data_IF_955679207715
#
_entry.id   IF_955679207715
#
_cell.length_a   1.000
_cell.length_b   1.000
_cell.length_c   1.000
_cell.angle_alpha   90.00
_cell.angle_beta   90.00
_cell.angle_gamma   90.00
#
_symmetry.space_group_name_H-M   'P 1'
#
loop_
_entity.id
_entity.type
_entity.pdbx_description
1 polymer ?
#
# COMPACT_ATOMS: atom_id res chain seq x y z
N UNK A 1 -13.92 -29.82 15.99
CA UNK A 1 -14.84 -29.13 14.71
C UNK A 1 -13.86 -28.23 14.13
N UNK A 2 -13.08 -27.97 12.63
CA UNK A 2 -12.42 -27.24 11.91
C UNK A 2 -13.52 -26.87 10.26
N UNK A 3 -13.93 -26.10 10.50
CA UNK A 3 -14.45 -25.76 9.08
C UNK A 3 -13.74 -26.01 7.86
N UNK A 4 -14.22 -26.62 6.58
CA UNK A 4 -13.60 -26.29 5.57
C UNK A 4 -14.51 -25.49 5.06
N UNK A 5 -13.47 -24.45 4.32
CA UNK A 5 -14.13 -23.55 3.21
C UNK A 5 -13.65 -24.38 1.21
N UNK A 6 -15.15 -24.57 1.02
CA UNK A 6 -14.93 -25.14 -0.76
C UNK A 6 -15.71 -23.83 -1.64
N UNK A 7 -14.25 -23.48 -2.24
CA UNK A 7 -14.58 -22.16 -3.15
C UNK A 7 -15.62 -22.94 -4.56
N UNK A 8 -16.99 -22.65 -4.77
CA UNK A 8 -17.30 -23.87 -5.60
C UNK A 8 -17.93 -22.66 -6.68
N UNK A 9 -16.61 -22.17 -7.49
CA UNK A 9 -17.02 -21.47 -8.79
C UNK A 9 -16.46 -22.47 -9.89
N UNK A 10 -16.87 -22.74 -10.92
CA UNK A 10 -16.19 -23.52 -12.14
C UNK A 10 -17.33 -24.02 -12.93
N UNK A 11 -18.62 -24.64 -12.56
CA UNK A 11 -19.34 -24.90 -13.64
C UNK A 11 -20.52 -24.54 -13.85
N UNK A 12 -20.01 -24.07 -15.28
CA UNK A 12 -21.10 -23.38 -16.22
C UNK A 12 -19.65 -23.22 -17.51
N UNK A 13 -19.60 -24.75 -18.77
CA UNK A 13 -19.55 -24.42 -20.32
C UNK A 13 -20.48 -24.52 -20.72
N UNK A 14 -21.37 -23.71 -21.30
CA UNK A 14 -21.57 -24.35 -22.87
C UNK A 14 -22.40 -25.20 -23.00
N UNK A 15 -23.52 -24.60 -23.62
CA UNK A 15 -24.51 -25.30 -24.83
C UNK A 15 -25.38 -24.06 -25.38
N UNK A 16 -25.35 -23.82 -26.29
CA UNK A 16 -25.69 -22.72 -27.28
C UNK A 16 -25.98 -23.58 -28.35
N UNK A 17 -27.11 -23.86 -29.10
CA UNK A 17 -28.36 -22.98 -29.70
C UNK A 17 -28.88 -24.27 -30.81
N UNK A 18 -29.81 -23.86 -31.69
CA UNK A 18 -31.05 -23.33 -31.61
C UNK A 18 -32.71 -23.68 -32.62
N UNK A 19 -32.99 -23.50 -32.51
CA UNK A 19 -34.70 -23.90 -33.48
C UNK A 19 -36.17 -23.73 -32.24
N UNK A 20 -36.91 -23.30 -32.60
CA UNK A 20 -37.61 -22.72 -34.45
C UNK A 20 -39.01 -22.42 -33.79
N UNK A 21 -39.31 -21.07 -34.52
CA UNK A 21 -40.55 -21.02 -34.78
C UNK A 21 -41.82 -21.24 -33.53
N UNK A 22 -41.82 -20.18 -33.00
CA UNK A 22 -43.51 -19.41 -32.61
C UNK A 22 -43.71 -18.16 -32.32
N UNK A 23 -43.53 -17.31 -33.56
CA UNK A 23 -44.34 -15.82 -34.13
C UNK A 23 -45.13 -15.06 -32.73
N UNK A 24 -44.36 -14.17 -32.70
CA UNK A 24 -44.30 -12.71 -32.56
C UNK A 24 -45.42 -11.93 -32.01
N UNK A 25 -46.25 -12.39 -31.13
CA UNK A 25 -47.62 -12.40 -30.69
C UNK A 25 -47.88 -12.30 -29.17
N UNK A 26 -46.28 -12.69 -28.28
CA UNK A 26 -46.69 -12.39 -26.96
C UNK A 26 -45.68 -11.23 -26.49
N UNK A 27 -45.12 -9.94 -27.28
CA UNK A 27 -44.62 -9.24 -27.45
C UNK A 27 -45.49 -8.05 -26.76
N UNK A 28 -46.29 -8.26 -27.16
CA UNK A 28 -47.13 -6.91 -26.78
C UNK A 28 -48.30 -7.41 -25.97
N UNK A 29 -48.37 -8.36 -25.11
CA UNK A 29 -49.37 -8.74 -23.83
C UNK A 29 -49.30 -8.34 -22.45
N UNK A 30 -47.13 -8.52 -21.99
CA UNK A 30 -47.38 -8.22 -20.87
C UNK A 30 -45.49 -7.69 -20.81
N UNK A 31 -45.41 -6.48 -20.95
CA UNK A 31 -44.21 -6.18 -19.90
C UNK A 31 -44.87 -4.94 -18.58
N UNK A 32 -44.19 -5.36 -17.79
CA UNK A 32 -44.76 -4.20 -16.47
C UNK A 32 -43.75 -3.05 -16.74
N UNK A 33 -44.48 -1.68 -17.46
CA UNK A 33 -44.09 -0.30 -17.26
C UNK A 33 -43.94 0.54 -16.12
N UNK A 34 -42.48 -0.35 -15.59
CA UNK A 34 -41.84 0.46 -14.24
C UNK A 34 -41.06 -0.26 -13.27
N UNK A 35 -39.82 -0.49 -13.60
CA UNK A 35 -38.59 -0.79 -12.78
C UNK A 35 -38.10 -2.03 -12.82
N UNK A 36 -37.53 -2.89 -13.79
CA UNK A 36 -36.22 -3.76 -12.89
C UNK A 36 -35.85 -3.04 -11.38
N UNK A 37 -35.98 -4.32 -10.52
CA UNK A 37 -35.83 -3.96 -9.46
C UNK A 37 -34.23 -3.21 -9.66
N UNK A 38 -34.12 -2.30 -9.45
CA UNK A 38 -32.70 -1.08 -9.62
C UNK A 38 -32.00 -2.12 -8.46
N UNK A 39 -30.49 -2.40 -8.88
CA UNK A 39 -29.77 -2.56 -7.23
C UNK A 39 -29.62 -1.11 -6.57
N UNK A 40 -30.37 -0.62 -6.16
CA UNK A 40 -30.20 0.97 -5.87
C UNK A 40 -29.74 0.53 -4.06
N UNK A 41 -29.94 -0.48 -3.50
CA UNK A 41 -29.72 -0.91 -2.57
C UNK A 41 -28.13 -2.46 -2.54
N UNK A 42 -27.41 -1.96 -3.45
CA UNK A 42 -26.13 -3.32 -3.72
C UNK A 42 -24.88 -2.89 -2.80
N UNK A 43 -25.47 -1.87 -2.10
CA UNK A 43 -24.53 -1.76 -0.68
C UNK A 43 -24.93 -1.40 0.74
N UNK A 44 -25.55 -2.16 1.80
CA UNK A 44 -25.69 -1.42 3.27
C UNK A 44 -25.17 -0.32 3.59
N UNK A 45 -25.52 0.65 3.89
CA UNK A 45 -24.92 2.15 4.19
C UNK A 45 -23.87 1.76 5.62
N UNK A 46 -22.61 1.95 5.25
CA UNK A 46 -22.23 1.53 6.55
C UNK A 46 -21.58 2.95 6.63
N UNK A 47 -22.36 3.57 8.12
CA UNK A 47 -22.13 4.92 8.73
C UNK A 47 -20.01 4.82 9.39
N UNK A 48 -19.65 5.46 8.69
CA UNK A 48 -17.90 6.17 8.67
C UNK A 48 -17.84 6.51 10.41
N UNK A 49 -17.65 6.68 11.22
CA UNK A 49 -16.80 7.35 12.17
C UNK A 49 -16.59 8.72 11.57
N UNK A 50 -17.01 9.39 12.23
CA UNK A 50 -16.03 11.03 11.99
C UNK A 50 -14.39 10.83 12.11
N UNK A 51 -13.73 11.56 10.94
CA UNK A 51 -12.55 11.54 11.90
C UNK A 51 -12.10 12.20 12.77
N UNK A 52 -11.52 12.30 13.79
CA UNK A 52 -11.54 12.99 15.07
C UNK A 52 -10.17 13.99 14.76
N UNK A 53 -10.77 14.94 14.54
CA UNK A 53 -10.44 16.61 14.60
C UNK A 53 -9.18 16.81 15.28
N UNK A 54 -9.19 16.26 16.61
CA UNK A 54 -8.22 16.64 17.42
C UNK A 54 -6.97 15.77 17.00
N UNK A 55 -5.50 16.78 17.08
CA UNK A 55 -4.32 16.06 17.26
C UNK A 55 -4.15 15.49 18.03
N UNK A 56 -3.62 14.21 17.62
CA UNK A 56 -3.50 13.04 18.70
C UNK A 56 -2.34 13.60 19.92
N UNK A 57 -2.30 13.23 21.03
CA UNK A 57 -1.50 14.08 22.36
C UNK A 57 -0.01 13.89 21.71
N UNK A 58 0.43 13.30 20.98
CA UNK A 58 2.42 13.07 20.40
C UNK A 58 2.07 14.30 19.33
N UNK A 59 1.03 14.38 18.77
CA UNK A 59 1.02 15.20 17.49
C UNK A 59 2.17 16.39 17.46
N UNK A 60 2.26 17.62 18.82
CA UNK A 60 2.55 18.88 18.78
C UNK A 60 4.26 18.27 19.10
N UNK A 61 4.87 17.07 19.73
CA UNK A 61 5.71 16.68 20.23
C UNK A 61 6.91 15.70 18.98
N UNK A 62 6.17 15.29 17.74
CA UNK A 62 6.42 14.42 16.80
C UNK A 62 7.94 14.91 16.28
N UNK A 63 8.12 15.72 16.06
CA UNK A 63 9.59 16.35 15.41
C UNK A 63 10.27 16.24 16.27
N UNK A 64 10.25 16.58 17.75
CA UNK A 64 11.19 16.76 18.36
C UNK A 64 12.01 15.57 18.92
N UNK A 65 10.40 14.37 18.96
CA UNK A 65 11.31 13.10 18.94
C UNK A 65 11.72 12.84 17.82
N UNK A 66 11.52 12.95 16.59
CA UNK A 66 12.19 12.44 15.71
C UNK A 66 13.78 13.53 15.61
N UNK A 67 14.15 14.17 16.16
CA UNK A 67 15.08 15.26 15.84
C UNK A 67 15.96 14.60 17.06
N UNK A 68 15.12 13.84 18.22
CA UNK A 68 16.21 12.85 19.26
C UNK A 68 16.97 11.75 18.60
N UNK A 69 16.24 10.96 17.48
CA UNK A 69 16.33 9.95 17.30
C UNK A 69 17.37 9.84 15.80
N UNK A 70 17.01 11.49 15.20
CA UNK A 70 18.52 11.45 14.34
C UNK A 70 19.81 11.57 15.00
N UNK A 71 19.73 12.66 16.21
CA UNK A 71 21.18 12.40 16.57
C UNK A 71 21.43 11.05 17.47
N UNK A 72 20.28 10.68 18.20
CA UNK A 72 20.84 9.35 18.89
C UNK A 72 20.14 8.57 18.02
N UNK A 73 20.16 7.25 17.29
CA UNK A 73 19.62 5.88 16.72
C UNK A 73 19.11 5.14 17.76
N UNK A 74 20.11 4.89 19.11
CA UNK A 74 20.55 4.11 20.09
C UNK A 74 18.94 4.28 21.14
N UNK A 75 18.32 5.65 21.02
CA UNK A 75 17.85 6.37 22.25
C UNK A 75 16.89 5.50 22.38
N UNK A 76 16.24 5.02 23.70
CA UNK A 76 15.16 4.01 24.26
C UNK A 76 14.02 4.50 24.55
N UNK A 77 12.82 4.06 24.58
CA UNK A 77 11.64 4.67 24.44
C UNK A 77 11.46 5.12 26.17
N UNK A 78 11.93 4.73 27.46
CA UNK A 78 11.92 5.03 28.13
C UNK A 78 13.04 6.70 28.51
N UNK A 79 14.09 6.39 27.92
CA UNK A 79 14.74 7.39 27.92
C UNK A 79 14.03 8.72 27.30
N UNK A 80 13.27 8.60 25.94
CA UNK A 80 12.72 9.59 25.70
C UNK A 80 11.20 9.80 26.12
N UNK A 81 10.90 8.91 26.70
CA UNK A 81 9.69 9.37 27.93
C UNK A 81 10.07 10.21 29.15
N UNK A 82 11.04 9.85 29.68
CA UNK A 82 12.10 10.44 30.65
C UNK A 82 11.67 12.54 30.54
N UNK A 83 12.34 12.30 29.07
CA UNK A 83 12.92 14.09 28.58
C UNK A 83 11.45 14.27 27.99
N UNK A 84 10.41 13.50 27.69
CA UNK A 84 9.46 13.73 27.80
C UNK A 84 8.47 14.55 29.29
N UNK A 85 8.80 13.82 30.11
CA UNK A 85 8.39 14.24 31.47
C UNK A 85 8.79 15.38 31.65
N UNK A 86 10.03 15.65 32.03
CA UNK A 86 10.68 16.66 32.04
C UNK A 86 9.86 18.10 31.54
N UNK A 87 9.59 17.49 30.18
CA UNK A 87 8.99 19.08 29.53
C UNK A 87 7.92 19.39 29.21
N UNK A 88 7.16 18.22 29.48
CA UNK A 88 5.31 18.26 30.00
C UNK A 88 4.47 17.53 30.80
N UNK A 89 5.01 17.68 32.34
CA UNK A 89 4.95 16.88 33.09
C UNK A 89 3.18 16.77 33.07
N UNK A 90 2.41 17.74 32.45
CA UNK A 90 1.04 17.56 32.53
C UNK A 90 0.29 16.42 31.89
N UNK A 91 1.27 16.65 30.55
CA UNK A 91 1.10 15.96 29.57
C UNK A 91 0.98 14.28 29.19
N UNK A 92 2.58 14.46 30.06
CA UNK A 92 3.27 12.78 29.93
C UNK A 92 3.33 12.09 31.15
N UNK A 93 3.16 10.77 31.46
CA UNK A 93 3.21 10.17 32.91
C UNK A 93 3.92 8.78 32.21
N UNK A 94 3.82 7.91 33.56
CA UNK A 94 4.30 6.51 32.96
C UNK A 94 3.56 5.59 32.02
N UNK A 95 2.40 5.40 32.45
CA UNK A 95 1.26 5.29 31.70
C UNK A 95 1.00 5.80 29.90
N UNK A 96 2.05 6.07 29.62
CA UNK A 96 2.32 6.79 28.08
C UNK A 96 3.59 5.74 27.19
N UNK A 97 4.17 5.02 28.25
CA UNK A 97 5.32 4.12 27.62
C UNK A 97 5.07 3.50 26.26
N UNK A 98 4.12 2.58 26.47
CA UNK A 98 3.71 1.74 25.19
C UNK A 98 3.48 2.73 23.88
N UNK A 99 2.61 3.93 24.48
CA UNK A 99 2.41 4.65 23.03
C UNK A 99 3.70 5.64 22.60
N UNK A 100 4.69 5.83 23.50
CA UNK A 100 5.89 6.41 22.68
C UNK A 100 6.56 5.12 22.35
N UNK A 101 6.83 3.69 22.64
CA UNK A 101 7.01 2.60 22.09
C UNK A 101 7.11 2.18 20.31
N UNK A 102 5.49 2.58 20.59
CA UNK A 102 4.65 2.42 18.94
C UNK A 102 5.45 3.49 18.21
N UNK A 103 5.20 4.53 18.64
CA UNK A 103 5.96 5.79 17.55
C UNK A 103 7.78 5.90 17.56
N UNK A 104 8.27 5.51 18.84
CA UNK A 104 9.79 5.02 17.68
C UNK A 104 9.62 3.75 17.05
N UNK A 105 9.18 2.62 16.95
CA UNK A 105 9.23 1.67 16.38
C UNK A 105 8.43 2.09 15.00
N UNK A 106 7.61 3.43 14.86
CA UNK A 106 6.58 3.03 13.64
C UNK A 106 8.40 4.11 13.18
N UNK A 107 8.86 5.00 13.42
CA UNK A 107 9.42 5.98 12.94
C UNK A 107 11.18 4.84 12.53
N UNK A 108 11.31 4.52 13.27
CA UNK A 108 12.20 3.47 12.93
C UNK A 108 12.27 1.99 11.76
N UNK A 109 10.45 1.59 11.59
CA UNK A 109 10.13 1.34 10.07
C UNK A 109 10.21 2.94 9.26
N UNK A 110 10.01 3.54 9.25
CA UNK A 110 10.14 4.61 7.88
C UNK A 110 11.79 4.96 7.60
N UNK A 111 12.55 4.93 9.04
CA UNK A 111 14.03 5.33 8.45
C UNK A 111 14.28 4.21 7.58
N UNK A 112 14.21 2.74 8.26
CA UNK A 112 15.11 1.39 7.43
C UNK A 112 13.99 1.47 5.98
N UNK A 113 12.62 2.04 5.74
CA UNK A 113 12.58 2.27 4.84
C UNK A 113 13.05 3.04 3.76
N UNK A 114 13.87 3.93 3.94
CA UNK A 114 14.31 4.97 3.26
C UNK A 114 15.66 4.12 2.88
N UNK A 115 15.89 3.81 4.24
CA UNK A 115 17.68 3.62 3.68
C UNK A 115 17.57 2.58 3.11
N UNK A 116 16.93 1.07 2.98
CA UNK A 116 16.50 0.39 2.24
C UNK A 116 16.10 1.13 0.49
N UNK A 117 15.62 1.61 0.57
CA UNK A 117 15.47 2.22 -0.61
C UNK A 117 16.35 3.46 -1.48
N UNK A 118 17.16 3.90 -0.08
CA UNK A 118 18.66 4.60 -1.46
C UNK A 118 19.08 3.34 -1.39
N UNK A 119 19.73 2.40 -0.28
CA UNK A 119 20.79 1.79 -0.42
C UNK A 119 20.04 0.27 -2.14
N UNK A 120 18.91 0.27 -2.33
CA UNK A 120 18.87 -0.08 -3.95
C UNK A 120 18.76 0.63 -4.90
N UNK A 121 18.52 2.02 -4.97
CA UNK A 121 18.79 3.17 -5.44
C UNK A 121 20.83 3.48 -5.99
N UNK A 122 21.39 3.11 -4.91
CA UNK A 122 22.90 2.76 -4.96
C UNK A 122 23.25 2.03 -5.71
N UNK A 123 22.75 1.09 -5.64
CA UNK A 123 23.20 -0.15 -5.91
C UNK A 123 22.67 -0.62 -7.59
N UNK A 124 21.42 -0.08 -7.84
CA UNK A 124 21.17 0.14 -9.26
C UNK A 124 21.88 1.01 -10.54
N UNK A 125 22.57 2.18 -9.40
CA UNK A 125 23.68 3.35 -10.20
C UNK A 125 24.90 2.49 -10.87
N UNK A 126 24.95 1.76 -9.98
CA UNK A 126 26.67 1.34 -9.40
C UNK A 126 26.43 0.03 -10.58
N UNK A 127 25.45 -0.59 -11.12
CA UNK A 127 25.16 -1.78 -11.87
C UNK A 127 25.18 -1.32 -13.51
N UNK A 128 24.39 0.02 -13.02
CA UNK A 128 24.41 0.93 -14.70
C UNK A 128 25.28 1.39 -15.25
N UNK A 129 26.59 1.75 -14.01
CA UNK A 129 27.76 2.44 -14.36
C UNK A 129 28.98 1.39 -15.21
N UNK A 130 28.41 -0.07 -14.44
CA UNK A 130 29.85 -1.44 -14.62
C UNK A 130 28.69 -2.04 -16.16
N UNK A 131 27.97 -1.41 -16.78
CA UNK A 131 27.23 -1.47 -18.15
C UNK A 131 27.71 -0.82 -19.32
N UNK A 132 28.49 0.73 -18.69
CA UNK A 132 29.19 1.47 -20.22
C UNK A 132 29.85 0.17 -20.89
N UNK A 133 29.66 0.51 -22.11
CA UNK A 133 30.48 -0.47 -22.64
C UNK A 133 32.13 0.36 -23.12
N UNK A 134 33.17 -0.66 -23.20
CA UNK A 134 34.41 0.22 -23.29
C UNK A 134 34.47 0.82 -24.37
N UNK A 135 34.80 2.04 -24.60
CA UNK A 135 34.94 3.40 -25.48
C UNK A 135 36.57 3.28 -26.66
N UNK A 136 36.43 1.63 -26.03
CA UNK A 136 37.91 2.10 -27.38
C UNK A 136 38.13 -0.14 -28.38
N UNK A 137 37.50 -0.26 -29.44
CA UNK A 137 38.12 -1.33 -29.63
C UNK A 137 37.37 -2.20 -30.81
N UNK A 138 36.54 -1.27 -31.30
CA UNK A 138 36.40 -2.17 -32.82
C UNK A 138 36.77 -1.43 -33.65
N UNK A 139 38.22 -2.17 -33.78
CA UNK A 139 39.30 -1.80 -35.15
C UNK A 139 39.50 -3.02 -36.25
N UNK A 140 38.80 -3.73 -37.27
CA UNK A 140 39.03 -4.44 -37.76
C UNK A 140 38.23 -4.96 -39.00
N UNK A 141 36.94 -3.86 -39.03
CA UNK A 141 36.36 -4.41 -40.89
C UNK A 141 37.08 -3.29 -41.78
N UNK A 142 38.49 -3.21 -42.79
CA UNK A 142 38.49 -2.72 -43.90
C UNK A 142 38.98 -4.03 -44.84
N UNK A 143 38.09 -3.98 -46.16
CA UNK A 143 39.13 -3.98 -47.63
C UNK A 143 39.35 -4.99 -47.96
N UNK A 144 38.13 -5.62 -48.96
CA UNK A 144 38.23 -6.45 -49.82
C UNK A 144 38.39 -5.45 -50.98
N UNK A 145 39.37 -5.74 -51.70
CA UNK A 145 40.07 -4.98 -52.95
C UNK A 145 39.92 -6.22 -53.92
N UNK A 146 39.57 -6.60 -55.09
CA UNK A 146 40.06 -7.35 -56.16
C UNK A 146 40.95 -6.79 -56.92
N UNK A 147 41.65 -7.71 -57.57
CA UNK A 147 42.74 -7.57 -58.99
C UNK A 147 42.59 -8.97 -59.32
#
# INVERSE_FOLDING_TARGET
MLGHWVDRRGLAEDAIDPATAATSNLASAVQPRGGEPRAIHRRPYRRRKPIPKRLGMLAPYGDQIRDWMENDPSLSAVAALERLTTLAPDIFGPKHLRTLQRAIAAQRMTVARRLISDGVSSLRADSAVRRLPDPLGDIGTLGNIPT
#
